data_IF_640262345971
#
_entry.id   IF_640262345971
#
_cell.length_a   1.000
_cell.length_b   1.000
_cell.length_c   1.000
_cell.angle_alpha   90.00
_cell.angle_beta   90.00
_cell.angle_gamma   90.00
#
_symmetry.space_group_name_H-M   'P 1'
#
loop_
_entity.id
_entity.type
_entity.pdbx_description
1 polymer ?
#
# COMPACT_ATOMS: atom_id res chain seq x y z
N UNK A 1 3.61 -6.09 -2.70
CA UNK A 1 4.57 -5.06 -2.53
C UNK A 1 6.16 -4.91 -2.58
N UNK A 2 6.76 -4.50 -3.62
CA UNK A 2 8.02 -3.76 -3.81
C UNK A 2 8.53 -3.69 -2.96
N UNK A 3 9.94 -4.24 -2.40
CA UNK A 3 11.06 -3.26 -1.03
C UNK A 3 12.38 -3.25 -1.91
N UNK A 4 12.85 -2.05 -1.51
CA UNK A 4 14.48 -2.01 -1.71
C UNK A 4 15.13 -1.62 -0.39
N UNK A 5 16.12 -1.79 0.02
CA UNK A 5 16.77 -1.50 1.02
C UNK A 5 15.45 -1.14 2.18
N UNK A 6 15.19 -2.04 2.58
CA UNK A 6 13.89 -2.28 3.52
C UNK A 6 12.91 -1.04 3.31
N UNK A 7 13.15 -0.53 2.47
CA UNK A 7 11.74 0.44 2.25
C UNK A 7 10.94 0.41 1.03
N UNK A 8 9.73 0.86 0.83
CA UNK A 8 8.89 0.52 0.14
C UNK A 8 9.27 1.15 -1.30
N UNK A 9 9.57 0.27 -2.52
CA UNK A 9 10.02 1.68 -3.59
C UNK A 9 9.48 0.61 -4.82
N UNK A 10 8.58 1.02 -5.21
CA UNK A 10 8.06 0.46 -6.77
C UNK A 10 6.81 1.01 -6.33
N UNK A 11 5.87 0.41 -7.44
CA UNK A 11 4.09 0.21 -7.29
C UNK A 11 3.52 -1.10 -6.18
N UNK A 12 3.03 -0.51 -5.53
CA UNK A 12 1.75 -1.69 -4.55
C UNK A 12 0.81 -1.17 -5.57
N UNK A 13 0.22 -2.18 -5.70
CA UNK A 13 -1.44 -2.99 -6.14
C UNK A 13 -1.88 -4.04 -4.72
N UNK A 14 -3.06 -3.53 -4.96
CA UNK A 14 -4.41 -4.37 -4.17
C UNK A 14 -5.55 -4.51 -5.28
N UNK A 15 -6.05 -5.77 -4.50
CA UNK A 15 -7.04 -5.96 -5.20
C UNK A 15 -8.70 -6.25 -4.33
N UNK A 16 -9.58 -6.20 -4.94
CA UNK A 16 -10.48 -6.63 -4.06
C UNK A 16 -10.57 -8.00 -3.54
N UNK A 17 -11.25 -8.96 -2.80
CA UNK A 17 -11.10 -9.83 -2.40
C UNK A 17 -12.55 -10.27 -2.24
N UNK A 18 -13.29 -11.40 -3.25
CA UNK A 18 -14.48 -12.10 -2.35
C UNK A 18 -14.67 -13.05 -1.28
N UNK A 19 -15.34 -13.04 -0.60
CA UNK A 19 -15.50 -13.61 0.44
C UNK A 19 -15.50 -15.10 0.21
N UNK A 20 -16.36 -15.50 -1.49
CA UNK A 20 -16.43 -16.86 -1.80
C UNK A 20 -15.33 -17.54 -2.92
N UNK A 21 -14.36 -16.12 -3.19
CA UNK A 21 -13.01 -16.93 -3.95
C UNK A 21 -13.18 -17.17 -5.53
N UNK A 22 -14.41 -17.10 -5.95
CA UNK A 22 -14.71 -17.07 -7.62
C UNK A 22 -14.47 -16.25 -8.80
N UNK A 23 -14.71 -14.60 -8.26
CA UNK A 23 -14.34 -14.02 -9.76
C UNK A 23 -12.62 -13.24 -9.25
N UNK A 24 -12.19 -13.11 -10.10
CA UNK A 24 -10.81 -12.11 -10.32
C UNK A 24 -11.20 -10.78 -9.86
N UNK A 25 -11.83 -10.09 -8.57
CA UNK A 25 -12.01 -9.12 -7.91
C UNK A 25 -11.32 -7.76 -8.37
N UNK A 26 -12.11 -6.99 -8.92
CA UNK A 26 -11.76 -5.94 -9.75
C UNK A 26 -10.44 -5.18 -8.62
N UNK A 27 -9.41 -4.42 -9.43
CA UNK A 27 -8.19 -3.95 -9.01
C UNK A 27 -9.05 -2.63 -7.80
N UNK A 28 -8.41 -2.64 -6.88
CA UNK A 28 -8.78 -1.27 -6.09
C UNK A 28 -8.14 -0.40 -5.38
N UNK A 29 -6.70 -0.29 -5.84
CA UNK A 29 -5.25 0.43 -5.46
C UNK A 29 -4.08 0.34 -6.49
N UNK A 30 -3.66 1.22 -6.80
CA UNK A 30 -2.20 1.26 -7.56
C UNK A 30 -1.62 2.62 -6.91
N UNK A 31 -0.64 2.46 -6.04
CA UNK A 31 -0.08 3.50 -5.41
C UNK A 31 2.07 3.49 -5.91
N UNK A 32 1.99 4.22 -6.44
CA UNK A 32 3.83 4.03 -6.94
C UNK A 32 4.61 4.85 -5.43
N UNK A 33 5.34 4.15 -4.76
CA UNK A 33 6.07 4.58 -4.38
C UNK A 33 7.78 4.83 -4.45
N UNK A 34 8.70 5.67 -3.35
CA UNK A 34 9.81 5.90 -3.40
C UNK A 34 10.06 6.23 -2.15
N UNK A 35 11.07 5.64 -1.73
CA UNK A 35 11.52 5.49 -0.06
C UNK A 35 10.49 6.05 0.87
N UNK A 36 9.68 5.22 0.68
CA UNK A 36 8.38 4.51 1.34
C UNK A 36 7.68 5.64 1.67
N UNK A 37 7.50 6.81 0.48
CA UNK A 37 6.65 7.91 0.03
C UNK A 37 5.82 7.68 -0.52
N UNK A 38 4.32 7.37 -1.67
CA UNK A 38 3.77 8.11 -2.30
C UNK A 38 4.55 9.02 -3.37
N UNK A 39 4.48 8.46 -4.43
CA UNK A 39 5.52 9.26 -5.82
C UNK A 39 4.92 9.09 -6.78
N UNK A 40 3.93 9.77 -7.42
CA UNK A 40 3.35 9.85 -8.58
C UNK A 40 2.06 9.91 -8.71
N UNK A 41 1.10 9.02 -9.56
CA UNK A 41 -0.16 9.17 -9.71
C UNK A 41 -0.79 7.57 -8.58
N UNK A 42 -1.44 7.61 -7.67
CA UNK A 42 -2.10 6.68 -7.14
C UNK A 42 -3.36 6.27 -7.81
N UNK A 43 -4.19 5.47 -7.94
CA UNK A 43 -5.40 5.29 -8.69
C UNK A 43 -6.53 4.20 -7.44
N UNK A 44 -7.47 4.30 -7.12
CA UNK A 44 -8.14 3.67 -6.88
C UNK A 44 -9.63 3.43 -7.45
N UNK A 45 -10.17 2.79 -7.29
CA UNK A 45 -11.36 2.07 -8.37
C UNK A 45 -12.22 1.48 -7.24
N UNK A 46 -13.68 1.73 -7.52
CA UNK A 46 -14.97 0.66 -6.89
C UNK A 46 -14.95 -0.21 -7.09
N UNK A 47 -15.21 -1.33 -6.60
CA UNK A 47 -16.14 -2.52 -6.36
C UNK A 47 -16.82 -2.84 -7.64
N UNK A 48 -17.62 -2.16 -8.45
CA UNK A 48 -17.83 -2.20 -9.83
C UNK A 48 -16.86 -1.76 -10.68
N UNK A 49 -15.26 -1.35 -10.70
CA UNK A 49 -14.11 -1.05 -11.66
C UNK A 49 -14.54 -0.17 -12.07
N UNK A 50 -15.37 0.69 -11.28
CA UNK A 50 -15.33 2.47 -12.17
C UNK A 50 -14.33 3.03 -11.15
N UNK A 51 -13.13 4.47 -11.70
CA UNK A 51 -12.71 4.94 -10.84
C UNK A 51 -13.26 5.73 -9.80
N UNK A 52 -12.61 5.55 -8.21
CA UNK A 52 -12.94 6.08 -7.25
C UNK A 52 -12.11 6.95 -7.04
N UNK A 53 -10.85 7.22 -7.36
CA UNK A 53 -9.94 8.42 -7.18
C UNK A 53 -8.59 8.14 -7.99
N UNK A 54 -8.65 9.28 -7.85
CA UNK A 54 -6.48 9.91 -8.93
C UNK A 54 -6.06 10.97 -7.81
N UNK A 55 -4.97 10.67 -7.51
CA UNK A 55 -4.40 11.53 -6.68
C UNK A 55 -2.79 11.54 -7.44
N UNK A 56 -2.31 13.08 -7.10
CA UNK A 56 -1.11 13.11 -7.99
C UNK A 56 -0.17 13.21 -6.41
N UNK A 57 0.72 12.64 -6.08
CA UNK A 57 1.82 12.79 -5.26
C UNK A 57 3.15 13.04 -5.30
N UNK A 58 4.02 13.93 -5.05
CA UNK A 58 5.51 14.30 -5.30
C UNK A 58 5.89 14.39 -3.52
N UNK A 59 7.08 13.16 -3.74
CA UNK A 59 7.77 12.91 -2.61
C UNK A 59 6.80 12.78 -1.32
N UNK A 60 5.86 12.67 -1.00
CA UNK A 60 4.65 12.32 -0.44
C UNK A 60 3.56 13.12 0.10
N UNK A 61 3.83 14.58 -0.69
CA UNK A 61 2.97 15.45 -0.60
C UNK A 61 1.96 15.26 -1.72
N UNK A 62 0.78 15.66 -1.20
CA UNK A 62 -0.49 15.49 -2.08
C UNK A 62 -0.16 16.63 -3.40
N UNK A 63 -0.05 16.88 -4.36
CA UNK A 63 -0.13 18.23 -5.13
C UNK A 63 -1.77 18.50 -6.03
N UNK A 64 -2.53 16.80 -6.47
CA UNK A 64 -3.59 17.29 -7.23
C UNK A 64 -4.76 15.91 -6.70
N UNK A 65 -5.95 16.17 -6.51
CA UNK A 65 -6.67 15.19 -6.15
C UNK A 65 -8.03 15.47 -6.86
N UNK A 66 -8.20 14.23 -7.31
CA UNK A 66 -9.85 14.08 -8.04
C UNK A 66 -9.96 12.92 -7.65
N UNK A 67 -11.65 12.50 -7.65
CA UNK A 67 -12.59 11.80 -7.00
C UNK A 67 -13.97 11.87 -7.23
N UNK A 68 -14.58 10.22 -7.57
CA UNK A 68 -15.55 10.56 -8.31
C UNK A 68 -16.56 9.29 -7.07
N UNK A 69 -17.96 9.61 -7.27
CA UNK A 69 -19.23 8.46 -6.71
C UNK A 69 -18.91 7.07 -7.55
N UNK A 70 -19.43 6.13 -7.25
CA UNK A 70 -19.64 5.23 -7.53
C UNK A 70 -20.29 5.16 -9.00
N UNK A 71 -21.07 6.17 -8.87
CA UNK A 71 -22.09 6.32 -10.31
C UNK A 71 -21.22 6.91 -11.55
N UNK A 72 -19.68 7.65 -10.76
CA UNK A 72 -18.91 8.68 -11.88
C UNK A 72 -19.26 9.86 -11.80
N UNK A 73 -20.05 10.52 -11.06
CA UNK A 73 -20.10 11.67 -10.96
C UNK A 73 -18.98 12.27 -10.06
N UNK A 74 -18.35 13.24 -10.50
CA UNK A 74 -17.17 14.01 -10.10
C UNK A 74 -17.26 14.93 -8.51
N UNK A 75 -16.32 14.37 -7.72
CA UNK A 75 -16.92 15.04 -6.24
C UNK A 75 -15.87 16.34 -6.63
N UNK A 76 -16.50 17.46 -5.65
CA UNK A 76 -16.02 18.73 -4.99
C UNK A 76 -14.22 18.49 -4.90
N UNK A 77 -13.13 19.84 -4.97
CA UNK A 77 -11.66 19.23 -5.02
C UNK A 77 -11.34 18.89 -3.60
N UNK A 78 -12.25 19.60 -2.67
CA UNK A 78 -12.35 19.61 -0.82
C UNK A 78 -12.50 18.48 -0.60
N UNK A 79 -13.84 17.95 -1.39
CA UNK A 79 -13.54 16.53 -0.93
C UNK A 79 -12.88 15.59 -1.10
N UNK A 80 -11.90 15.67 -2.50
CA UNK A 80 -11.21 14.79 -2.97
C UNK A 80 -9.71 14.75 -2.34
N UNK A 81 -9.29 15.92 -1.62
CA UNK A 81 -8.84 16.55 -1.11
C UNK A 81 -8.85 16.04 0.53
N UNK A 82 -9.46 15.72 1.34
CA UNK A 82 -10.11 15.61 2.41
C UNK A 82 -10.12 13.74 2.38
N UNK A 83 -10.53 13.16 1.29
CA UNK A 83 -10.43 11.87 0.76
C UNK A 83 -8.88 11.15 0.24
N UNK A 84 -8.34 12.22 -0.34
CA UNK A 84 -6.79 11.75 -0.59
C UNK A 84 -5.91 11.42 1.05
N UNK A 85 -6.49 12.48 2.04
CA UNK A 85 -5.77 12.40 3.42
C UNK A 85 -6.37 11.67 3.86
N UNK A 86 -7.45 10.83 3.75
CA UNK A 86 -7.92 9.78 4.45
C UNK A 86 -7.47 8.49 4.09
N UNK A 87 -7.23 8.37 2.82
CA UNK A 87 -6.84 7.18 2.10
C UNK A 87 -5.11 6.99 2.69
N UNK A 88 -4.10 7.92 2.36
CA UNK A 88 -2.85 7.92 2.86
C UNK A 88 -2.68 7.48 4.10
N UNK A 89 -3.17 7.76 5.14
CA UNK A 89 -3.87 7.67 6.48
C UNK A 89 -3.46 5.91 6.84
N UNK A 90 -4.92 5.94 6.09
CA UNK A 90 -5.73 4.27 6.21
C UNK A 90 -4.40 3.54 5.82
N UNK A 91 -4.18 3.70 4.18
CA UNK A 91 -3.09 3.06 4.01
C UNK A 91 -1.84 2.77 4.53
N UNK A 92 -1.25 3.82 4.89
CA UNK A 92 -0.15 3.75 6.29
C UNK A 92 0.08 2.82 7.42
N UNK A 93 -1.32 2.81 8.08
CA UNK A 93 -1.67 2.22 8.50
C UNK A 93 -1.70 0.51 8.51
N UNK A 94 -2.14 0.16 7.36
CA UNK A 94 -2.70 -1.17 7.14
C UNK A 94 -1.03 -1.48 6.63
N UNK A 95 -0.72 -0.92 6.12
CA UNK A 95 1.15 -1.49 5.43
C UNK A 95 1.83 -1.56 6.92
N UNK A 96 1.81 -0.44 7.93
CA UNK A 96 2.26 -0.53 9.16
C UNK A 96 2.12 -1.40 10.47
N UNK A 97 0.68 -2.02 10.17
CA UNK A 97 0.36 -3.27 10.38
C UNK A 97 0.97 -4.92 9.81
N UNK A 98 0.49 -4.66 8.41
CA UNK A 98 1.08 -6.06 7.67
C UNK A 98 2.73 -5.94 8.06
N UNK A 99 3.49 -5.08 8.09
CA UNK A 99 5.23 -5.11 8.18
C UNK A 99 5.46 -5.69 9.47
N UNK A 100 4.72 -5.15 10.43
CA UNK A 100 5.07 -5.76 11.98
C UNK A 100 4.55 -7.23 12.42
N UNK A 101 3.77 -7.56 11.61
CA UNK A 101 3.11 -8.89 11.25
C UNK A 101 4.33 -9.42 10.67
N UNK A 102 4.82 -9.20 9.29
CA UNK A 102 6.08 -9.82 8.92
C UNK A 102 7.20 -9.94 9.74
N UNK A 103 7.60 -8.89 10.17
CA UNK A 103 8.35 -9.20 11.44
C UNK A 103 8.73 -9.82 12.23
N UNK A 104 7.81 -9.86 13.20
CA UNK A 104 7.31 -10.63 13.77
C UNK A 104 7.50 -12.59 13.22
N UNK A 105 7.34 -12.42 12.24
CA UNK A 105 7.37 -13.86 11.78
C UNK A 105 8.40 -13.96 10.51
N UNK A 106 9.62 -13.37 11.09
CA UNK A 106 10.78 -13.34 10.37
C UNK A 106 11.41 -14.46 10.69
N UNK A 107 12.56 -15.42 9.79
CA UNK A 107 13.08 -16.32 10.22
C UNK A 107 14.37 -15.94 10.94
N UNK A 108 14.61 -16.32 12.46
CA UNK A 108 15.97 -16.12 12.57
C UNK A 108 16.93 -16.03 11.79
N UNK A 109 18.05 -15.13 11.37
CA UNK A 109 19.12 -15.55 10.56
C UNK A 109 19.93 -16.82 11.34
N UNK A 110 20.53 -17.66 10.21
CA UNK A 110 21.49 -18.37 10.79
C UNK A 110 23.02 -17.73 11.76
N UNK A 111 22.96 -16.48 11.84
CA UNK A 111 23.94 -15.64 12.37
C UNK A 111 24.29 -15.56 13.70
N UNK A 112 22.73 -15.79 14.39
CA UNK A 112 22.64 -15.63 15.84
C UNK A 112 22.64 -17.59 16.37
N UNK A 113 23.66 -18.22 15.39
CA UNK A 113 24.18 -19.66 16.76
C UNK A 113 25.31 -19.34 16.74
N UNK A 114 25.10 -18.92 18.77
CA UNK A 114 25.99 -19.36 19.18
C UNK A 114 27.61 -20.42 18.76
N UNK A 115 28.63 -19.91 18.28
CA UNK A 115 29.85 -20.94 17.97
C UNK A 115 30.11 -21.63 18.84
N UNK A 116 29.69 -22.76 18.54
CA UNK A 116 29.67 -24.59 19.29
C UNK A 116 31.08 -24.73 18.89
N UNK A 117 32.07 -24.14 19.65
CA UNK A 117 33.33 -24.94 19.89
C UNK A 117 33.13 -26.63 20.27
N UNK A 118 33.53 -27.08 20.31
CA UNK A 118 32.99 -28.31 20.87
C UNK A 118 33.99 -28.66 21.96
N UNK A 119 33.69 -28.94 23.00
CA UNK A 119 34.48 -28.93 24.22
C UNK A 119 36.02 -30.32 23.99
N UNK A 120 37.29 -29.70 23.96
CA UNK A 120 38.19 -30.63 23.83
C UNK A 120 38.63 -31.18 25.79
N UNK A 121 37.65 -32.67 25.57
CA UNK A 121 38.26 -33.22 26.43
C UNK A 121 38.75 -34.73 25.90
#
# INVERSE_FOLDING_TARGET
MPFDNDAKNGTVALWYTPLDGRVEAGRKLEAPYVDDQPHGIVRSWHPNGMPRAEYRYEHGVLSDARAWSDSGTALPGTEAERLAARDAANNDQFYASLLAVVRENLPRCESDLPNGNPPRS
#
